data_IF_120225873198
#
_entry.id   IF_120225873198
#
_cell.length_a   1.000
_cell.length_b   1.000
_cell.length_c   1.000
_cell.angle_alpha   90.00
_cell.angle_beta   90.00
_cell.angle_gamma   90.00
#
_symmetry.space_group_name_H-M   'P 1'
#
loop_
_entity.id
_entity.type
_entity.pdbx_description
1 polymer ?
#
# COMPACT_ATOMS: atom_id res chain seq x y z
N UNK A 1 4.56 -14.33 -16.36
CA UNK A 1 4.34 -13.57 -18.05
C UNK A 1 5.02 -12.35 -18.01
N UNK A 2 4.76 -11.18 -17.19
CA UNK A 2 5.42 -9.98 -17.21
C UNK A 2 6.53 -9.90 -16.87
N UNK A 3 7.37 -10.62 -15.21
CA UNK A 3 8.10 -10.75 -14.57
C UNK A 3 9.02 -10.99 -15.86
N UNK A 4 8.77 -12.76 -16.27
CA UNK A 4 9.68 -12.84 -16.87
C UNK A 4 10.10 -12.31 -18.68
N UNK A 5 9.24 -11.31 -19.24
CA UNK A 5 9.41 -10.35 -20.19
C UNK A 5 10.20 -9.39 -19.97
N UNK A 6 9.94 -8.66 -18.40
CA UNK A 6 10.88 -7.47 -17.52
C UNK A 6 12.21 -8.35 -17.59
N UNK A 7 12.33 -9.17 -16.95
CA UNK A 7 13.79 -9.48 -16.29
C UNK A 7 14.31 -9.76 -17.53
N UNK A 8 13.91 -10.30 -18.79
CA UNK A 8 14.59 -10.73 -19.63
C UNK A 8 15.27 -9.68 -20.67
N UNK A 9 14.05 -8.81 -20.46
CA UNK A 9 14.41 -7.47 -21.39
C UNK A 9 15.84 -6.44 -20.55
N UNK A 10 15.67 -6.55 -19.44
CA UNK A 10 16.73 -5.71 -18.58
C UNK A 10 18.16 -6.43 -18.17
N UNK A 11 18.16 -7.78 -18.87
CA UNK A 11 18.78 -8.69 -18.80
C UNK A 11 19.49 -8.42 -20.44
N UNK A 12 19.21 -7.95 -21.42
CA UNK A 12 18.85 -7.93 -22.76
C UNK A 12 19.92 -6.15 -22.96
N UNK A 13 19.11 -5.89 -21.82
CA UNK A 13 19.75 -4.48 -21.85
C UNK A 13 21.25 -4.48 -21.44
N UNK A 14 21.96 -5.28 -20.77
CA UNK A 14 23.10 -5.45 -20.19
C UNK A 14 23.23 -5.04 -18.11
N UNK A 15 21.62 -6.04 -17.88
CA UNK A 15 21.67 -6.27 -16.66
C UNK A 15 22.07 -7.49 -16.07
N UNK A 16 22.72 -7.84 -15.12
CA UNK A 16 23.26 -9.32 -14.73
C UNK A 16 24.20 -9.18 -13.48
N UNK A 17 24.53 -10.11 -13.20
CA UNK A 17 24.82 -10.43 -11.83
C UNK A 17 25.80 -9.89 -11.06
N UNK A 18 26.77 -9.82 -12.44
CA UNK A 18 27.71 -8.66 -11.77
C UNK A 18 27.81 -7.29 -11.78
N UNK A 19 26.33 -6.74 -12.14
CA UNK A 19 26.35 -5.06 -11.68
C UNK A 19 25.71 -4.84 -10.09
N UNK A 20 25.93 -6.03 -9.43
CA UNK A 20 25.66 -5.93 -7.94
C UNK A 20 26.92 -6.04 -7.17
N UNK A 21 27.69 -6.57 -7.94
CA UNK A 21 28.99 -6.70 -7.19
C UNK A 21 28.92 -8.33 -6.58
N UNK A 22 27.85 -9.01 -6.45
CA UNK A 22 27.21 -10.37 -5.67
C UNK A 22 26.73 -11.27 -6.59
N UNK A 23 27.30 -11.87 -7.61
CA UNK A 23 26.68 -13.05 -8.58
C UNK A 23 26.01 -13.87 -7.81
N UNK A 24 26.30 -14.52 -6.74
CA UNK A 24 25.08 -15.27 -5.59
C UNK A 24 24.17 -15.27 -4.97
N UNK A 25 23.74 -13.83 -4.81
CA UNK A 25 22.43 -12.81 -4.37
C UNK A 25 21.58 -13.10 -5.16
N UNK A 26 22.43 -12.39 -6.41
CA UNK A 26 21.20 -11.79 -7.39
C UNK A 26 20.29 -12.95 -8.00
N UNK A 27 20.47 -14.01 -8.33
CA UNK A 27 19.59 -15.81 -8.57
C UNK A 27 18.67 -15.80 -7.58
N UNK A 28 19.15 -15.31 -6.43
CA UNK A 28 17.96 -15.60 -5.00
C UNK A 28 16.95 -14.27 -4.97
N UNK A 29 17.31 -13.01 -5.68
CA UNK A 29 16.85 -11.78 -5.76
C UNK A 29 15.81 -11.94 -6.45
N UNK A 30 16.32 -12.70 -7.91
CA UNK A 30 14.83 -12.68 -8.95
C UNK A 30 13.95 -13.49 -8.58
N UNK A 31 13.83 -14.34 -7.39
CA UNK A 31 12.62 -15.34 -6.94
C UNK A 31 11.67 -14.32 -6.58
N UNK A 32 12.00 -13.35 -5.76
CA UNK A 32 11.21 -11.76 -5.57
C UNK A 32 10.02 -11.18 -6.53
N UNK A 33 10.20 -11.60 -8.03
CA UNK A 33 9.33 -11.79 -9.21
C UNK A 33 8.50 -12.51 -9.36
N UNK A 34 8.80 -13.70 -8.62
CA UNK A 34 7.91 -14.63 -8.46
C UNK A 34 7.05 -14.63 -7.01
N UNK A 35 7.69 -14.97 -5.90
CA UNK A 35 7.53 -14.72 -4.90
C UNK A 35 7.45 -13.46 -4.21
N UNK A 36 6.56 -12.49 -3.59
CA UNK A 36 6.79 -10.62 -3.13
C UNK A 36 7.11 -10.55 -1.97
N UNK A 37 7.97 -11.22 -1.33
CA UNK A 37 8.38 -10.96 -0.28
C UNK A 37 9.08 -9.63 0.25
N UNK A 38 9.74 -9.79 -0.91
CA UNK A 38 10.79 -8.24 -1.06
C UNK A 38 10.50 -7.40 -2.10
N UNK A 39 11.33 -6.50 -2.44
CA UNK A 39 11.10 -5.03 -3.49
C UNK A 39 12.03 -6.37 -4.50
N UNK A 40 10.93 -6.62 -5.94
CA UNK A 40 11.98 -7.02 -6.98
C UNK A 40 13.19 -6.44 -7.85
N UNK A 41 14.01 -7.03 -7.67
CA UNK A 41 15.27 -6.52 -8.23
C UNK A 41 14.77 -5.94 -9.23
N UNK A 42 15.65 -4.51 -10.00
CA UNK A 42 15.50 -4.11 -11.22
C UNK A 42 16.89 -3.15 -11.48
N UNK A 43 16.95 -2.99 -12.73
CA UNK A 43 18.04 -2.60 -13.03
C UNK A 43 17.97 -0.68 -13.34
N UNK A 44 18.88 0.10 -13.08
CA UNK A 44 18.67 1.32 -12.58
C UNK A 44 19.93 1.42 -14.21
N UNK A 45 19.13 2.36 -14.77
CA UNK A 45 19.86 3.63 -15.80
C UNK A 45 20.13 2.24 -17.25
N UNK A 46 19.26 1.59 -17.97
CA UNK A 46 19.26 0.80 -18.79
C UNK A 46 19.03 2.07 -20.35
N UNK A 47 19.31 1.54 -21.09
CA UNK A 47 19.70 2.50 -22.42
C UNK A 47 18.14 2.86 -22.98
N UNK A 48 16.98 1.58 -22.53
CA UNK A 48 15.76 1.99 -22.79
C UNK A 48 16.10 1.33 -24.64
N UNK A 49 14.12 1.82 -25.08
CA UNK A 49 14.38 1.59 -26.63
C UNK A 49 13.76 2.95 -26.98
N UNK A 50 14.79 3.25 -28.18
CA UNK A 50 14.37 4.63 -28.59
C UNK A 50 13.25 4.95 -29.42
N UNK A 51 12.01 5.64 -28.40
CA UNK A 51 10.24 5.60 -29.26
C UNK A 51 9.45 4.77 -28.88
N UNK A 52 10.38 3.83 -27.70
CA UNK A 52 8.80 2.95 -27.22
C UNK A 52 9.24 3.07 -25.72
N UNK A 53 10.31 3.27 -24.94
CA UNK A 53 10.59 3.13 -23.49
C UNK A 53 11.47 3.60 -23.27
N UNK A 54 11.22 4.83 -22.27
CA UNK A 54 12.70 5.59 -21.60
C UNK A 54 13.08 5.09 -20.85
N UNK A 55 14.18 4.99 -20.21
CA UNK A 55 14.96 4.14 -19.50
C UNK A 55 14.59 3.98 -18.24
N UNK A 56 13.78 4.91 -17.51
CA UNK A 56 13.19 4.63 -16.44
C UNK A 56 12.10 3.12 -16.54
N UNK A 57 11.91 2.49 -17.48
CA UNK A 57 11.00 1.53 -18.13
C UNK A 57 10.68 0.65 -16.90
N UNK A 58 11.96 0.33 -16.30
CA UNK A 58 12.22 -0.91 -15.17
C UNK A 58 11.22 -0.30 -13.88
N UNK A 59 11.57 1.17 -13.67
CA UNK A 59 10.99 1.39 -12.78
C UNK A 59 10.05 1.47 -12.46
N UNK A 60 9.03 1.96 -13.72
CA UNK A 60 7.60 2.04 -14.17
C UNK A 60 7.17 0.27 -14.20
N UNK A 61 7.96 -0.71 -14.27
CA UNK A 61 6.98 -1.99 -13.82
C UNK A 61 6.99 -2.65 -12.71
N UNK A 62 8.68 -2.18 -12.03
CA UNK A 62 9.07 -2.95 -11.18
C UNK A 62 7.97 -2.26 -9.57
N UNK A 63 8.04 -0.77 -9.90
CA UNK A 63 7.35 -0.18 -9.01
C UNK A 63 6.17 -0.15 -8.31
N UNK A 64 5.17 -0.87 -9.16
CA UNK A 64 3.84 -0.94 -9.09
C UNK A 64 3.30 -2.35 -8.63
N UNK A 65 4.82 -3.26 -8.03
CA UNK A 65 4.65 -4.96 -7.70
C UNK A 65 4.42 -4.32 -6.04
N UNK A 66 4.87 -3.25 -5.99
CA UNK A 66 4.87 -2.85 -4.25
C UNK A 66 3.84 -3.43 -3.37
N UNK A 67 2.82 -3.28 -4.28
CA UNK A 67 1.43 -3.29 -3.71
C UNK A 67 0.96 -4.87 -3.54
N UNK A 68 1.68 -5.79 -4.15
CA UNK A 68 1.41 -6.70 -4.67
C UNK A 68 1.99 -7.37 -3.40
N UNK A 69 3.14 -6.93 -2.93
CA UNK A 69 4.06 -7.96 -1.85
C UNK A 69 3.15 -7.07 -0.45
N UNK A 70 2.80 -5.96 -0.23
CA UNK A 70 1.86 -5.50 0.70
C UNK A 70 0.45 -5.87 0.76
N UNK A 71 -0.07 -6.67 -0.22
CA UNK A 71 -1.45 -7.42 -0.01
C UNK A 71 -0.64 -8.81 0.49
N UNK A 72 0.04 -9.24 -0.20
CA UNK A 72 0.64 -10.54 0.19
C UNK A 72 0.95 -10.51 1.67
N UNK A 73 1.72 -9.73 2.74
CA UNK A 73 2.07 -9.78 4.04
C UNK A 73 0.71 -9.09 4.63
N UNK A 74 0.18 -8.25 4.43
CA UNK A 74 -1.66 -7.88 4.97
C UNK A 74 -2.77 -9.25 4.82
N UNK A 75 -2.29 -10.59 3.82
CA UNK A 75 -3.38 -11.37 3.68
C UNK A 75 -2.81 -12.49 4.69
N UNK A 76 -1.22 -12.59 5.04
CA UNK A 76 -0.80 -13.29 5.88
C UNK A 76 -0.73 -12.70 7.09
N UNK A 77 -0.79 -11.83 7.70
CA UNK A 77 -0.87 -11.14 9.42
C UNK A 77 -2.50 -10.83 9.48
N UNK A 78 -3.16 -11.06 8.68
CA UNK A 78 -4.84 -11.10 8.87
C UNK A 78 -5.16 -11.71 9.97
N UNK A 79 -5.06 -13.18 9.97
CA UNK A 79 -5.26 -14.25 11.06
C UNK A 79 -5.07 -13.54 12.16
N UNK A 80 -3.51 -13.29 12.16
CA UNK A 80 -3.36 -12.46 13.28
C UNK A 80 -3.80 -11.31 13.81
N UNK A 81 -4.04 -10.17 13.35
CA UNK A 81 -4.40 -8.94 13.40
C UNK A 81 -6.48 -9.28 13.83
N UNK A 82 -7.07 -10.17 13.02
CA UNK A 82 -8.45 -10.92 13.83
C UNK A 82 -8.25 -10.98 15.33
N UNK A 83 -7.28 -12.09 15.44
CA UNK A 83 -7.34 -12.81 16.78
C UNK A 83 -7.13 -11.26 17.83
N UNK A 84 -6.04 -10.45 17.54
CA UNK A 84 -5.88 -9.06 18.13
C UNK A 84 -6.97 -8.49 18.16
N UNK A 85 -7.76 -8.20 17.07
CA UNK A 85 -9.12 -7.00 17.01
C UNK A 85 -10.14 -7.59 17.84
N UNK A 86 -10.31 -9.27 18.01
CA UNK A 86 -11.68 -10.06 18.76
C UNK A 86 -11.00 -9.98 20.19
N UNK A 87 -9.72 -9.68 20.43
CA UNK A 87 -8.95 -9.61 22.24
C UNK A 87 -8.62 -8.23 22.82
N UNK A 88 -8.07 -7.30 21.85
CA UNK A 88 -8.03 -6.00 21.67
C UNK A 88 -8.18 -4.99 20.60
N UNK A 89 -9.21 -4.67 20.50
CA UNK A 89 -9.61 -3.99 19.41
C UNK A 89 -8.93 -2.69 18.86
N UNK A 90 -8.71 -1.93 20.34
CA UNK A 90 -8.14 -0.58 20.21
C UNK A 90 -6.91 -0.61 19.80
N UNK A 91 -6.12 -1.24 20.92
CA UNK A 91 -4.85 -1.56 20.69
C UNK A 91 -4.55 -2.10 19.13
N UNK A 92 -5.22 -2.90 18.63
CA UNK A 92 -5.05 -3.74 17.58
C UNK A 92 -4.92 -2.50 16.35
N UNK A 93 -6.38 -1.73 16.27
CA UNK A 93 -6.69 -0.53 15.19
C UNK A 93 -5.75 0.39 15.03
N UNK A 94 -4.73 0.80 16.75
CA UNK A 94 -4.04 1.96 16.72
C UNK A 94 -2.70 1.52 16.11
N UNK A 95 -2.19 0.11 16.28
CA UNK A 95 -0.89 -0.60 15.97
C UNK A 95 -0.49 0.00 14.88
N UNK A 96 -1.08 0.19 14.17
CA UNK A 96 -0.03 0.64 12.54
C UNK A 96 0.52 1.98 12.52
N UNK A 97 -0.43 2.91 12.81
CA UNK A 97 -0.32 3.99 13.79
C UNK A 97 0.92 4.30 14.47
N UNK A 98 0.61 4.04 15.66
CA UNK A 98 2.16 3.57 16.49
C UNK A 98 3.16 3.26 15.83
N UNK A 99 3.14 2.09 14.81
CA UNK A 99 4.34 1.87 14.29
C UNK A 99 4.99 3.05 13.10
N UNK A 100 3.99 3.48 12.83
CA UNK A 100 4.26 5.23 11.59
C UNK A 100 5.14 5.98 12.64
N UNK A 101 4.40 6.28 13.92
CA UNK A 101 5.62 7.23 14.75
C UNK A 101 6.65 6.56 15.09
N UNK A 102 6.33 5.48 15.51
CA UNK A 102 7.83 4.42 15.81
C UNK A 102 9.22 4.76 14.79
N UNK A 103 8.39 4.59 13.45
CA UNK A 103 9.46 4.61 12.18
C UNK A 103 9.91 6.05 12.27
N UNK A 104 8.81 7.04 11.87
CA UNK A 104 9.16 8.73 12.24
C UNK A 104 10.54 9.36 13.43
N UNK A 105 10.37 8.50 14.34
CA UNK A 105 11.14 8.95 15.43
C UNK A 105 12.16 7.74 15.60
N UNK A 106 12.89 7.07 14.16
CA UNK A 106 13.98 6.39 14.39
C UNK A 106 14.25 5.56 15.50
N UNK A 107 13.09 4.83 16.05
CA UNK A 107 13.38 4.16 17.24
C UNK A 107 13.99 2.63 17.01
N UNK A 108 13.91 2.07 15.80
CA UNK A 108 14.89 1.05 15.41
C UNK A 108 15.45 1.27 14.13
N UNK A 109 16.83 0.83 13.71
CA UNK A 109 16.77 1.02 12.35
C UNK A 109 17.20 -0.59 12.04
N UNK A 110 16.31 -0.68 10.64
CA UNK A 110 15.70 -2.02 9.80
C UNK A 110 17.22 -2.55 8.94
N UNK A 111 16.74 -3.41 8.06
CA UNK A 111 17.99 -3.68 6.66
C UNK A 111 16.73 -2.63 5.91
N UNK A 112 17.35 -2.37 4.61
CA UNK A 112 16.73 -1.49 3.59
C UNK A 112 15.54 -2.08 2.89
N UNK A 113 15.85 -3.81 3.03
CA UNK A 113 14.52 -4.30 2.60
C UNK A 113 13.70 -4.62 3.17
N UNK A 114 13.55 -4.49 4.49
CA UNK A 114 12.49 -4.79 5.47
C UNK A 114 11.93 -2.98 5.77
N UNK A 115 12.20 -2.94 5.64
CA UNK A 115 12.14 -1.04 5.62
C UNK A 115 11.55 -0.59 5.00
N UNK A 116 11.08 -1.13 3.52
CA UNK A 116 10.26 -1.11 2.29
C UNK A 116 8.88 -1.41 3.42
N UNK A 117 8.87 -2.99 3.62
CA UNK A 117 7.58 -3.79 3.65
C UNK A 117 7.19 -2.92 5.16
N UNK A 118 8.09 -2.56 6.24
CA UNK A 118 7.83 -1.99 7.27
C UNK A 118 6.93 -0.58 7.28
N UNK A 119 7.56 0.29 6.33
CA UNK A 119 7.05 1.36 5.99
C UNK A 119 5.72 1.23 5.01
N UNK A 120 5.47 0.80 4.14
CA UNK A 120 4.25 0.20 3.55
C UNK A 120 2.91 -0.32 4.69
N UNK A 121 3.23 -1.17 5.76
CA UNK A 121 2.36 -1.79 6.60
C UNK A 121 1.77 -0.47 7.31
N UNK A 122 2.98 -0.02 7.52
CA UNK A 122 2.54 1.47 9.11
C UNK A 122 1.58 2.54 7.81
N UNK A 123 2.19 2.80 6.70
CA UNK A 123 1.24 3.81 6.04
C UNK A 123 -0.14 2.94 5.44
N UNK A 124 -0.25 1.78 5.06
CA UNK A 124 -1.38 1.61 4.62
C UNK A 124 -2.28 0.30 6.02
N UNK A 125 -1.50 -0.88 6.27
CA UNK A 125 -2.04 -1.37 7.35
C UNK A 125 -2.70 -0.68 8.22
N UNK A 126 -2.81 0.76 8.54
CA UNK A 126 -4.01 1.41 9.39
C UNK A 126 -5.47 0.87 8.65
N UNK A 127 -5.12 1.41 6.96
CA UNK A 127 -6.41 1.12 6.94
C UNK A 127 -6.99 -0.21 6.57
N UNK A 128 -6.02 -0.86 6.21
CA UNK A 128 -6.49 -2.57 6.25
C UNK A 128 -6.98 -2.99 7.31
N UNK A 129 -6.47 -2.77 8.70
CA UNK A 129 -6.87 -3.08 10.03
C UNK A 129 -8.49 -2.72 10.15
N UNK A 130 -8.56 -1.33 9.52
CA UNK A 130 -9.59 -0.40 9.86
C UNK A 130 -10.71 -1.28 9.06
N UNK A 131 -10.44 -1.67 7.81
CA UNK A 131 -11.57 -2.56 7.22
C UNK A 131 -11.59 -4.18 8.05
N UNK A 132 -11.33 -4.56 8.15
CA UNK A 132 -11.11 -5.96 8.89
C UNK A 132 -11.99 -5.32 10.73
N UNK A 133 -11.60 -4.22 10.86
CA UNK A 133 -12.88 -4.10 12.51
C UNK A 133 -13.62 -3.58 11.68
N UNK A 134 -14.47 -3.04 11.03
CA UNK A 134 -15.54 -2.89 10.08
C UNK A 134 -16.04 -4.29 9.82
N UNK A 135 -15.74 -5.06 9.21
CA UNK A 135 -16.45 -6.44 9.38
C UNK A 135 -16.05 -7.45 10.52
N UNK A 136 -16.07 -7.26 11.18
CA UNK A 136 -16.09 -7.74 12.89
C UNK A 136 -17.01 -6.83 13.84
N UNK A 137 -17.82 -5.74 13.19
CA UNK A 137 -18.50 -5.13 13.28
C UNK A 137 -17.98 -4.47 14.95
N UNK A 138 -16.93 -3.94 15.00
CA UNK A 138 -15.99 -3.56 15.83
C UNK A 138 -16.17 -1.74 15.98
N UNK A 139 -16.12 -1.11 14.73
CA UNK A 139 -16.83 0.29 14.66
C UNK A 139 -18.82 0.28 14.91
N UNK A 140 -19.02 -0.79 14.84
CA UNK A 140 -20.61 -0.90 15.29
C UNK A 140 -20.85 -0.81 16.78
N UNK A 141 -20.33 -1.00 16.98
CA UNK A 141 -20.49 -1.00 18.80
C UNK A 141 -20.15 0.12 19.48
N UNK A 142 -19.38 1.63 18.85
CA UNK A 142 -19.33 2.56 18.60
C UNK A 142 -20.79 3.52 18.59
N UNK A 143 -20.91 4.39 20.17
CA UNK A 143 -21.85 5.29 19.70
C UNK A 143 -21.85 6.54 18.03
N UNK A 144 -22.51 6.50 17.67
CA UNK A 144 -22.43 7.07 16.02
C UNK A 144 -22.19 8.31 16.01
N UNK A 145 -21.68 9.23 17.17
CA UNK A 145 -20.76 10.70 17.33
C UNK A 145 -19.69 10.11 16.89
N UNK A 146 -19.07 9.26 17.52
CA UNK A 146 -17.74 9.12 17.71
C UNK A 146 -16.83 9.08 16.54
N UNK A 147 -17.42 8.09 15.55
CA UNK A 147 -16.49 8.12 14.37
C UNK A 147 -16.46 9.55 13.60
N UNK A 148 -18.07 10.18 13.39
CA UNK A 148 -18.21 11.50 12.52
C UNK A 148 -16.70 12.55 13.29
N UNK A 149 -16.87 12.74 14.48
CA UNK A 149 -15.69 13.42 15.76
C UNK A 149 -14.29 13.07 15.60
N UNK A 150 -13.80 11.88 15.38
CA UNK A 150 -12.57 11.78 15.83
C UNK A 150 -11.73 11.43 14.20
N UNK A 151 -12.65 11.15 13.11
CA UNK A 151 -11.98 10.37 12.16
C UNK A 151 -11.58 12.10 11.68
N UNK A 152 -12.17 13.66 11.17
CA UNK A 152 -11.41 14.50 11.01
C UNK A 152 -10.72 14.84 11.65
N UNK A 153 -10.30 14.87 13.12
CA UNK A 153 -9.16 14.95 13.51
C UNK A 153 -8.02 14.35 13.22
N UNK A 154 -8.10 12.83 12.89
CA UNK A 154 -7.36 12.26 12.37
C UNK A 154 -6.43 12.71 10.87
N UNK A 155 -7.88 12.90 10.27
CA UNK A 155 -7.32 13.87 8.89
C UNK A 155 -6.70 14.92 8.75
N UNK A 156 -7.58 15.54 9.55
CA UNK A 156 -6.52 16.91 9.90
C UNK A 156 -5.44 16.73 10.47
N UNK A 157 -5.30 16.14 11.42
CA UNK A 157 -3.83 16.06 11.96
C UNK A 157 -2.57 15.57 11.22
N UNK A 158 -3.75 14.65 9.69
CA UNK A 158 -2.27 14.17 8.94
C UNK A 158 -2.02 15.29 8.16
N UNK A 159 -3.29 15.81 7.48
CA UNK A 159 -2.93 17.20 6.83
C UNK A 159 -1.83 18.55 7.71
N UNK A 160 -2.11 18.69 8.72
CA UNK A 160 -1.30 19.47 9.40
C UNK A 160 -0.21 19.25 9.27
N UNK A 161 0.36 17.64 9.71
CA UNK A 161 1.58 16.79 9.88
C UNK A 161 2.63 17.50 8.02
N UNK A 162 1.85 17.47 7.07
CA UNK A 162 2.21 17.04 5.87
C UNK A 162 2.79 18.70 6.07
N UNK A 163 1.48 19.82 5.89
CA UNK A 163 2.30 20.76 6.10
C UNK A 163 3.42 21.46 7.25
N UNK A 164 3.90 20.74 7.95
CA UNK A 164 4.89 21.00 8.72
C UNK A 164 5.98 20.15 8.16
N UNK A 165 6.07 19.42 7.18
CA UNK A 165 7.12 18.50 6.80
C UNK A 165 7.46 18.77 5.05
N UNK A 166 6.85 20.17 4.86
CA UNK A 166 6.71 20.92 3.62
C UNK A 166 6.09 20.63 2.49
N UNK A 167 4.71 20.30 2.96
CA UNK A 167 4.17 19.57 1.71
C UNK A 167 3.40 20.98 0.79
N UNK A 168 4.28 21.27 -0.46
CA UNK A 168 4.00 22.06 -0.96
C UNK A 168 3.30 22.11 -2.50
N UNK A 169 3.05 23.00 -3.88
CA UNK A 169 2.50 22.45 -4.67
C UNK A 169 3.41 21.96 -5.34
N UNK A 170 2.98 20.29 -5.87
CA UNK A 170 3.88 19.17 -6.46
C UNK A 170 4.26 18.39 -5.46
N UNK A 171 4.24 18.34 -4.25
CA UNK A 171 4.07 17.21 -3.81
C UNK A 171 3.53 16.32 -3.71
N UNK A 172 3.66 14.87 -3.33
CA UNK A 172 2.72 13.64 -3.20
C UNK A 172 2.88 13.76 -1.41
N UNK A 173 1.79 13.29 -1.44
CA UNK A 173 1.27 12.89 0.26
C UNK A 173 2.37 11.28 0.39
N UNK A 174 2.58 10.63 -0.40
CA UNK A 174 3.19 9.36 -0.35
C UNK A 174 4.38 9.77 0.16
N UNK A 175 4.84 10.41 0.37
CA UNK A 175 6.83 11.04 0.61
C UNK A 175 6.87 11.08 1.95
N UNK A 176 5.43 11.11 2.49
CA UNK A 176 5.28 11.41 4.28
C UNK A 176 4.32 10.50 4.75
N UNK A 177 5.07 8.91 4.70
CA UNK A 177 4.17 8.13 5.37
C UNK A 177 3.04 8.45 6.40
N UNK A 178 4.05 9.36 7.92
CA UNK A 178 2.91 8.93 8.84
C UNK A 178 2.10 10.01 8.60
N UNK A 179 2.05 11.28 7.39
CA UNK A 179 0.49 11.98 7.01
C UNK A 179 -0.25 10.83 6.37
N UNK A 180 0.24 10.55 5.47
CA UNK A 180 -0.51 9.46 4.80
C UNK A 180 -1.00 8.80 5.55
N UNK A 181 -0.43 8.07 6.84
CA UNK A 181 -1.10 7.02 7.78
C UNK A 181 -2.84 7.83 8.32
N UNK A 182 -2.09 8.88 8.70
CA UNK A 182 -3.14 9.87 9.29
C UNK A 182 -4.33 10.06 8.72
N UNK A 183 -4.31 10.95 7.75
CA UNK A 183 -4.72 11.06 6.68
C UNK A 183 -6.04 9.90 5.92
N UNK A 184 -4.92 8.72 6.02
CA UNK A 184 -6.11 7.41 4.79
C UNK A 184 -6.99 7.33 6.11
N UNK A 185 -6.31 6.61 7.36
CA UNK A 185 -6.73 6.44 8.22
C UNK A 185 -8.55 7.17 8.57
N UNK A 186 -8.31 8.37 8.62
CA UNK A 186 -9.34 9.25 9.30
C UNK A 186 -10.63 9.52 7.84
N UNK A 187 -10.12 9.82 7.06
CA UNK A 187 -10.78 9.42 5.52
C UNK A 187 -11.50 7.75 5.20
N UNK A 188 -10.69 7.00 5.52
CA UNK A 188 -11.37 5.46 5.08
C UNK A 188 -12.36 5.18 6.64
N UNK A 189 -12.37 5.72 7.37
CA UNK A 189 -12.89 5.32 8.81
C UNK A 189 -14.62 6.65 8.88
N UNK A 190 -14.10 7.45 8.05
CA UNK A 190 -15.40 8.37 7.75
C UNK A 190 -15.95 7.43 6.69
N UNK A 191 -15.59 7.00 5.63
CA UNK A 191 -16.15 6.33 4.41
C UNK A 191 -16.90 4.91 4.84
N UNK A 192 -16.11 4.46 6.05
CA UNK A 192 -16.70 2.83 6.59
C UNK A 192 -17.83 3.80 7.47
N UNK A 193 -18.05 4.52 7.88
CA UNK A 193 -19.14 4.74 8.78
C UNK A 193 -20.21 5.35 7.97
N UNK A 194 -19.57 5.87 7.37
CA UNK A 194 -21.14 6.36 5.74
C UNK A 194 -21.53 4.99 5.09
N UNK A 195 -20.68 4.49 4.91
CA UNK A 195 -20.95 3.53 3.90
C UNK A 195 -22.22 2.48 4.41
N UNK A 196 -23.03 2.64 3.23
CA UNK A 196 -24.53 1.60 3.80
C UNK A 196 -23.95 0.64 3.04
N UNK A 197 -24.14 -0.79 3.97
CA UNK A 197 -24.26 -2.03 3.40
C UNK A 197 -25.35 -2.46 2.36
N UNK A 198 -25.53 -1.98 1.18
CA UNK A 198 -26.26 -2.46 0.00
C UNK A 198 -25.74 -4.16 -0.36
N UNK A 199 -26.42 -5.00 0.30
CA UNK A 199 -26.84 -6.17 -0.65
C UNK A 199 -27.36 -6.15 -2.35
N UNK A 200 -28.14 -5.08 -2.43
CA UNK A 200 -28.44 -4.95 -3.68
C UNK A 200 -28.48 -3.40 -3.85
N UNK A 201 -27.96 -3.00 -4.99
CA UNK A 201 -27.88 -1.60 -5.36
C UNK A 201 -29.81 -0.92 -5.64
N UNK A 202 -29.35 0.17 -5.18
CA UNK A 202 -30.78 0.54 -5.29
C UNK A 202 -31.51 0.87 -6.87
N UNK A 203 -32.42 0.75 -6.90
CA UNK A 203 -32.99 0.83 -8.18
C UNK A 203 -32.03 2.29 -8.97
N UNK A 204 -32.20 3.44 -8.86
CA UNK A 204 -31.51 4.88 -9.25
C UNK A 204 -29.80 4.79 -9.53
N UNK A 205 -28.60 3.50 -8.22
CA UNK A 205 -27.74 3.20 -9.16
C UNK A 205 -27.84 2.09 -9.96
N UNK A 206 -28.29 0.77 -9.83
CA UNK A 206 -28.89 -0.20 -10.85
C UNK A 206 -27.84 -0.40 -12.26
N UNK A 207 -28.18 1.01 -12.97
CA UNK A 207 -27.43 1.13 -14.18
C UNK A 207 -25.52 1.52 -14.18
N UNK A 208 -25.01 1.44 -12.90
CA UNK A 208 -23.64 1.51 -12.47
C UNK A 208 -23.04 -0.07 -12.07
N UNK A 209 -24.01 -0.43 -12.25
CA UNK A 209 -23.64 -2.29 -11.46
C UNK A 209 -22.15 -2.47 -12.48
N UNK A 210 -22.66 -2.49 -13.91
CA UNK A 210 -21.86 -3.48 -14.80
C UNK A 210 -21.00 -2.60 -14.76
N UNK A 211 -20.62 -0.86 -15.11
CA UNK A 211 -19.48 -0.57 -15.67
C UNK A 211 -18.39 -0.66 -14.22
N UNK A 212 -19.20 -0.70 -12.89
CA UNK A 212 -18.55 -0.85 -11.62
C UNK A 212 -17.63 -2.23 -11.48
N UNK A 213 -18.85 -3.08 -11.87
CA UNK A 213 -18.07 -4.63 -11.96
C UNK A 213 -16.67 -4.98 -12.77
N UNK A 214 -17.18 -4.68 -13.74
CA UNK A 214 -16.16 -4.35 -14.90
C UNK A 214 -14.67 -3.73 -15.05
N UNK A 215 -14.75 -2.40 -14.04
CA UNK A 215 -13.40 -1.77 -13.87
C UNK A 215 -13.22 -2.64 -12.35
N UNK A 216 -13.66 -2.64 -11.70
CA UNK A 216 -13.27 -3.58 -9.97
C UNK A 216 -12.69 -4.95 -10.56
N UNK A 217 -13.33 -5.99 -11.04
CA UNK A 217 -12.71 -7.00 -12.07
C UNK A 217 -11.26 -6.39 -12.64
N UNK A 218 -11.26 -5.65 -13.55
CA UNK A 218 -9.82 -5.25 -13.72
C UNK A 218 -9.00 -3.93 -13.23
N UNK A 219 -9.39 -3.91 -11.70
CA UNK A 219 -8.71 -2.85 -11.22
C UNK A 219 -7.49 -2.84 -10.84
N UNK A 220 -7.07 -4.28 -10.38
CA UNK A 220 -5.70 -4.55 -10.40
C UNK A 220 -4.77 -4.26 -11.88
N UNK A 221 -5.60 -4.50 -13.22
CA UNK A 221 -4.69 -4.10 -14.44
C UNK A 221 -4.82 -2.80 -14.48
N UNK A 222 -5.70 -2.20 -14.10
CA UNK A 222 -5.63 -0.19 -14.67
C UNK A 222 -4.80 0.28 -13.70
N UNK A 223 -4.48 -0.43 -12.73
CA UNK A 223 -3.76 0.08 -11.45
C UNK A 223 -2.47 -0.17 -12.20
N UNK A 224 -2.12 -1.29 -12.78
CA UNK A 224 -0.92 -1.75 -12.79
C UNK A 224 -0.76 -0.55 -14.64
N UNK A 225 -1.46 0.13 -14.91
CA UNK A 225 -1.37 0.47 -16.09
C UNK A 225 -0.64 1.92 -16.43
N UNK A 226 -1.19 2.91 -15.51
CA UNK A 226 -1.48 3.98 -14.93
C UNK A 226 0.23 4.21 -14.27
#
# INVERSE_FOLDING_TARGET
LLGAIGVTGMVAQGWGPDAEGHPGWWWQHLLYWVLPLSDPPYAYDVAGIDGFLGASWPEELAGPLWYIRAYLWFVLFSPLILRGLRRLPWPTLLAPLALAVALRLELFSTTDRLDSAITDFSTFGACWVLGMAHQEGVLKRLPAYVVPSIAPVFAGAGLWWANHEGFRSGFDLDSIPLAQALWSFGCVLLLLHLSPTWTEWPKRLRAFDRPITLLNARAVTVYLWH
#
